data_IF_379407528095
#
_entry.id   IF_379407528095
#
_cell.length_a   1.000
_cell.length_b   1.000
_cell.length_c   1.000
_cell.angle_alpha   90.00
_cell.angle_beta   90.00
_cell.angle_gamma   90.00
#
_symmetry.space_group_name_H-M   'P 1'
#
loop_
_entity.id
_entity.type
_entity.pdbx_description
1 polymer ?
#
# COMPACT_ATOMS: atom_id res chain seq x y z
N UNK A 1 50.26 43.49 -14.08
CA UNK A 1 49.29 42.72 -14.75
C UNK A 1 48.58 41.15 -14.41
N UNK A 2 47.13 40.84 -14.41
CA UNK A 2 46.60 40.00 -14.04
C UNK A 2 47.73 38.54 -14.34
N UNK A 3 47.13 37.37 -12.94
CA UNK A 3 46.39 36.49 -13.64
C UNK A 3 45.92 35.53 -12.23
N UNK A 4 44.61 34.99 -12.33
CA UNK A 4 44.02 34.04 -11.28
C UNK A 4 44.47 32.37 -11.27
N UNK A 5 45.01 31.67 -10.22
CA UNK A 5 45.10 30.42 -10.02
C UNK A 5 44.72 30.35 -8.57
N UNK A 6 44.36 29.57 -8.06
CA UNK A 6 43.30 28.14 -8.73
C UNK A 6 42.69 28.19 -7.80
N UNK A 7 40.61 27.89 -8.10
CA UNK A 7 40.18 27.32 -7.15
C UNK A 7 40.46 25.92 -6.52
N UNK A 8 41.10 25.79 -5.65
CA UNK A 8 41.07 24.62 -4.95
C UNK A 8 39.68 24.59 -3.93
N UNK A 9 39.05 23.36 -4.85
CA UNK A 9 37.94 22.71 -4.48
C UNK A 9 38.24 21.41 -2.85
N UNK A 10 36.92 22.55 -1.76
CA UNK A 10 37.19 21.91 -0.59
C UNK A 10 36.06 20.91 -0.99
N UNK A 11 36.31 19.44 -1.43
CA UNK A 11 35.34 18.13 -1.52
C UNK A 11 34.58 18.03 -0.33
N UNK A 12 33.35 19.07 0.07
CA UNK A 12 33.13 17.97 1.62
C UNK A 12 32.08 16.91 1.07
N UNK A 13 32.39 15.66 0.74
CA UNK A 13 32.38 14.87 0.91
C UNK A 13 31.32 14.97 2.64
N UNK A 14 29.99 14.87 2.17
CA UNK A 14 29.17 15.29 2.66
C UNK A 14 28.42 13.55 2.59
N UNK A 15 29.03 12.65 2.83
CA UNK A 15 28.49 11.18 2.62
C UNK A 15 27.19 11.23 3.41
N UNK A 16 25.96 12.03 3.48
CA UNK A 16 24.71 11.27 3.80
C UNK A 16 24.08 10.06 3.55
N UNK A 17 25.00 8.78 4.49
CA UNK A 17 24.76 8.25 4.82
C UNK A 17 23.16 8.03 4.88
N UNK A 18 22.07 8.46 4.63
CA UNK A 18 20.47 8.11 4.95
C UNK A 18 20.59 6.85 4.53
N UNK A 19 21.16 5.67 5.50
CA UNK A 19 20.97 4.61 5.75
C UNK A 19 19.59 4.74 6.21
N UNK A 20 18.41 4.62 5.49
CA UNK A 20 17.28 4.55 5.57
C UNK A 20 16.73 3.01 6.00
N UNK A 21 16.59 2.66 7.21
CA UNK A 21 16.40 1.96 8.50
C UNK A 21 15.20 1.14 7.52
N UNK A 22 15.80 0.24 6.73
CA UNK A 22 15.00 -0.87 6.29
C UNK A 22 13.66 -1.61 7.38
N UNK A 23 13.32 -0.80 7.89
CA UNK A 23 11.68 -1.34 9.23
C UNK A 23 10.77 -0.61 8.11
N UNK A 24 10.39 -1.61 7.43
CA UNK A 24 8.70 -1.45 6.67
C UNK A 24 7.98 -0.11 6.61
N UNK A 25 8.78 0.90 6.06
CA UNK A 25 7.83 2.42 5.69
C UNK A 25 6.64 2.55 4.51
N UNK A 26 6.80 1.06 4.18
CA UNK A 26 5.69 0.97 3.26
C UNK A 26 4.66 1.58 3.49
N UNK A 27 4.09 2.38 3.07
CA UNK A 27 2.53 3.07 3.45
C UNK A 27 1.77 1.94 3.08
N UNK A 28 0.73 1.63 3.45
CA UNK A 28 -0.45 1.37 3.21
C UNK A 28 -1.21 2.02 2.99
N UNK A 29 -1.67 3.24 2.92
CA UNK A 29 -2.47 3.93 2.31
C UNK A 29 -2.73 4.09 1.49
N UNK A 30 -3.95 4.38 1.16
CA UNK A 30 -4.36 4.81 -0.37
C UNK A 30 -6.02 3.89 -0.52
N UNK A 31 -6.34 3.82 -1.95
CA UNK A 31 -7.51 3.65 -2.21
C UNK A 31 -7.17 1.57 -2.85
N UNK A 32 -8.05 1.16 -2.42
CA UNK A 32 -7.86 -0.68 -3.08
C UNK A 32 -9.04 -0.99 -4.18
N UNK A 33 -8.73 -1.64 -4.97
CA UNK A 33 -9.58 -1.86 -5.99
C UNK A 33 -9.57 -3.32 -6.05
N UNK A 34 -11.09 -4.17 -6.74
CA UNK A 34 -10.70 -5.09 -7.29
C UNK A 34 -11.59 -5.39 -8.47
N UNK A 35 -9.99 -5.67 -9.12
CA UNK A 35 -9.67 -5.61 -10.57
C UNK A 35 -10.07 -7.16 -11.33
N UNK A 36 -10.97 -7.68 -11.87
CA UNK A 36 -10.99 -8.83 -12.60
C UNK A 36 -12.01 -8.17 -13.88
N UNK A 37 -12.30 -9.65 -14.84
CA UNK A 37 -13.24 -9.76 -15.76
C UNK A 37 -13.99 -9.31 -15.85
N UNK A 38 -14.62 -9.11 -14.49
CA UNK A 38 -16.28 -8.29 -14.68
C UNK A 38 -16.23 -7.01 -13.87
N UNK A 39 -15.37 -7.02 -12.39
CA UNK A 39 -15.42 -6.21 -12.12
C UNK A 39 -13.96 -5.12 -12.20
N UNK A 40 -14.06 -3.52 -11.88
CA UNK A 40 -13.60 -2.92 -11.46
C UNK A 40 -13.88 -1.50 -10.40
N UNK A 41 -13.06 -2.04 -9.08
CA UNK A 41 -14.51 -1.61 -8.01
C UNK A 41 -13.56 -1.36 -6.90
N UNK A 42 -13.40 0.11 -6.35
CA UNK A 42 -12.90 0.11 -4.88
C UNK A 42 -13.63 -0.48 -3.64
N UNK A 43 -12.50 -1.19 -3.37
CA UNK A 43 -13.64 -1.99 -2.16
C UNK A 43 -13.36 -1.50 -0.65
N UNK A 44 -11.55 -0.63 -0.40
CA UNK A 44 -11.65 -0.50 0.38
C UNK A 44 -10.53 0.95 0.61
N UNK A 45 -10.65 1.66 1.57
CA UNK A 45 -9.52 2.95 1.67
C UNK A 45 -9.12 2.75 2.84
N UNK A 46 -7.18 2.76 2.93
CA UNK A 46 -6.85 2.87 4.10
C UNK A 46 -6.19 4.27 4.67
N UNK A 47 -5.68 4.57 5.67
CA UNK A 47 -5.73 5.37 6.50
C UNK A 47 -5.09 5.19 7.62
N UNK A 48 -3.46 5.02 7.76
CA UNK A 48 -2.91 4.86 8.70
C UNK A 48 -2.99 3.21 8.84
N UNK A 49 -3.65 2.40 10.37
CA UNK A 49 -3.58 1.74 10.85
C UNK A 49 -5.29 1.37 10.51
N UNK A 50 -6.14 2.10 9.84
CA UNK A 50 -7.77 1.86 10.04
C UNK A 50 -7.94 1.74 8.17
N UNK A 51 -8.52 0.49 7.75
CA UNK A 51 -9.53 0.69 6.54
C UNK A 51 -10.92 1.00 6.86
N UNK A 52 -11.59 1.21 5.98
CA UNK A 52 -12.91 1.81 5.63
C UNK A 52 -13.68 1.11 4.41
N UNK A 53 -14.65 0.25 4.38
CA UNK A 53 -15.00 -1.38 3.53
C UNK A 53 -16.20 -0.67 3.13
N UNK A 54 -16.30 -0.15 1.85
CA UNK A 54 -16.79 0.90 1.30
C UNK A 54 -18.32 -0.01 0.80
N UNK A 55 -17.93 -1.45 0.67
CA UNK A 55 -19.60 -2.45 0.31
C UNK A 55 -19.11 -4.20 0.94
N UNK A 56 -19.81 -4.77 1.80
CA UNK A 56 -19.37 -6.07 2.48
C UNK A 56 -20.16 -5.97 3.90
N UNK A 57 -19.79 -7.13 4.15
CA UNK A 57 -20.27 -7.28 5.88
C UNK A 57 -19.53 -6.26 6.94
N UNK A 58 -18.52 -6.43 6.74
CA UNK A 58 -17.52 -5.19 7.74
C UNK A 58 -17.66 -4.19 7.45
N UNK A 59 -17.90 -3.50 8.16
CA UNK A 59 -17.96 -1.72 7.84
C UNK A 59 -16.43 -1.18 7.73
N UNK A 60 -15.63 -1.52 8.73
CA UNK A 60 -13.84 -1.23 9.19
C UNK A 60 -13.25 -2.32 9.34
N UNK A 61 -11.87 -1.96 9.43
CA UNK A 61 -11.24 -2.83 9.92
C UNK A 61 -9.20 -2.23 10.82
N UNK A 62 -8.71 -2.88 11.67
CA UNK A 62 -7.67 -2.41 12.34
C UNK A 62 -6.35 -3.01 11.77
N UNK A 63 -5.10 -2.52 11.34
CA UNK A 63 -4.45 -3.27 10.65
C UNK A 63 -3.07 -3.54 11.77
N UNK A 64 -2.79 -4.58 11.91
CA UNK A 64 -1.23 -4.91 12.78
C UNK A 64 -0.31 -4.95 11.89
N UNK A 65 0.32 -4.33 11.67
CA UNK A 65 1.59 -4.53 10.76
C UNK A 65 2.81 -5.58 11.09
N UNK A 66 2.87 -5.58 12.75
CA UNK A 66 3.90 -6.05 13.37
C UNK A 66 3.95 -7.54 13.08
N UNK A 67 2.54 -8.72 12.78
CA UNK A 67 1.79 -9.59 12.92
C UNK A 67 1.45 -10.12 11.95
N UNK A 68 0.98 -9.03 10.75
CA UNK A 68 0.51 -9.28 9.00
C UNK A 68 -0.94 -9.58 9.16
N UNK A 69 -1.48 -8.68 10.19
CA UNK A 69 -2.84 -9.60 10.48
C UNK A 69 -4.37 -7.95 10.54
N UNK A 70 -5.41 -8.18 9.83
CA UNK A 70 -6.51 -7.30 10.16
C UNK A 70 -7.40 -7.93 11.35
N UNK A 71 -7.89 -7.11 11.80
CA UNK A 71 -9.57 -7.15 12.72
C UNK A 71 -10.29 -6.78 12.11
N UNK A 72 -11.35 -7.58 11.60
CA UNK A 72 -12.27 -6.88 10.24
C UNK A 72 -13.83 -6.60 11.71
N UNK A 73 -13.96 -5.40 11.86
CA UNK A 73 -15.41 -4.96 12.59
C UNK A 73 -16.73 -4.32 12.25
N UNK A 74 -18.02 -4.40 12.43
CA UNK A 74 -19.39 -4.05 11.85
C UNK A 74 -19.99 -4.26 12.72
N UNK A 75 -21.05 -3.45 12.52
CA UNK A 75 -22.27 -4.14 13.23
C UNK A 75 -22.86 -5.38 13.06
N UNK A 76 -22.70 -5.65 11.96
CA UNK A 76 -23.44 -7.17 11.50
C UNK A 76 -22.43 -8.31 11.78
N UNK A 77 -21.35 -8.03 12.15
CA UNK A 77 -20.27 -9.36 12.14
C UNK A 77 -19.74 -9.38 13.97
N UNK A 78 -19.13 -10.92 13.86
CA UNK A 78 -18.49 -10.77 14.88
C UNK A 78 -17.08 -10.69 14.60
N UNK A 79 -16.33 -9.82 15.40
CA UNK A 79 -14.84 -9.74 15.22
C UNK A 79 -13.80 -10.71 14.54
N UNK A 80 -13.03 -10.48 13.42
CA UNK A 80 -12.66 -11.80 12.64
C UNK A 80 -11.44 -11.07 12.55
N UNK A 81 -9.97 -12.05 12.81
CA UNK A 81 -8.57 -11.72 12.64
C UNK A 81 -8.45 -12.31 11.87
N UNK A 82 -7.90 -11.55 10.45
CA UNK A 82 -7.46 -12.32 9.26
C UNK A 82 -5.96 -12.23 8.83
N UNK A 83 -5.56 -12.62 8.40
CA UNK A 83 -3.36 -12.57 7.72
C UNK A 83 -3.65 -11.91 6.39
N UNK A 84 -3.08 -10.82 6.46
CA UNK A 84 -3.20 -10.17 4.86
C UNK A 84 -1.29 -10.49 4.76
N UNK A 85 -0.97 -10.20 3.11
CA UNK A 85 -0.04 -9.68 2.30
C UNK A 85 -0.17 -8.95 2.06
N UNK A 86 1.10 -7.75 2.08
CA UNK A 86 1.28 -6.86 0.84
C UNK A 86 2.47 -6.78 0.51
N UNK A 87 2.48 -6.66 -1.24
CA UNK A 87 3.49 -6.98 -1.69
C UNK A 87 3.60 -6.25 -3.33
N UNK A 88 4.60 -4.90 -3.72
CA UNK A 88 4.35 -4.51 -5.10
C UNK A 88 2.99 -3.92 -5.28
N UNK A 89 2.72 -3.24 -3.96
CA UNK A 89 1.08 -2.36 -4.50
C UNK A 89 0.00 -3.53 -4.52
N UNK A 90 0.10 -4.77 -3.76
CA UNK A 90 -0.90 -5.66 -3.99
C UNK A 90 -1.06 -6.30 -2.59
N UNK A 91 -1.98 -6.30 -1.99
CA UNK A 91 -2.82 -6.42 -0.65
C UNK A 91 -3.76 -7.48 -1.02
N UNK A 92 -3.39 -8.52 -0.25
CA UNK A 92 -3.66 -10.20 -0.15
C UNK A 92 -4.37 -10.36 1.05
N UNK A 93 -5.99 -10.21 1.34
CA UNK A 93 -6.66 -10.42 2.69
C UNK A 93 -7.67 -11.18 1.98
N UNK A 94 -8.13 -11.45 3.29
CA UNK A 94 -9.78 -12.34 3.14
C UNK A 94 -10.61 -11.04 3.88
N UNK A 95 -11.78 -10.43 3.29
CA UNK A 95 -12.55 -9.71 3.93
C UNK A 95 -13.93 -10.17 3.94
N UNK A 96 -14.37 -11.33 2.85
CA UNK A 96 -15.60 -11.77 2.48
C UNK A 96 -15.59 -13.53 2.33
N UNK A 97 -15.21 -14.05 3.23
CA UNK A 97 -14.77 -15.18 3.14
C UNK A 97 -14.07 -15.80 1.97
N UNK A 98 -13.56 -14.69 1.10
CA UNK A 98 -12.38 -15.82 0.08
C UNK A 98 -11.66 -14.68 0.29
N UNK A 99 -10.40 -15.26 -0.08
CA UNK A 99 -8.83 -14.16 -0.05
C UNK A 99 -8.75 -13.78 -1.63
N UNK A 100 -8.62 -12.40 -1.65
CA UNK A 100 -8.99 -11.65 -3.04
C UNK A 100 -7.12 -10.76 -2.64
N UNK A 101 -6.87 -10.37 -4.04
CA UNK A 101 -6.07 -9.55 -4.21
C UNK A 101 -6.65 -8.39 -4.60
N UNK A 102 -6.61 -7.08 -3.61
CA UNK A 102 -6.60 -5.71 -4.04
C UNK A 102 -5.67 -4.67 -4.30
N UNK A 103 -5.43 -4.32 -5.44
CA UNK A 103 -4.94 -3.50 -5.83
C UNK A 103 -4.88 -1.77 -5.78
N UNK A 104 -3.79 -1.51 -5.15
CA UNK A 104 -3.52 -0.13 -4.57
C UNK A 104 -3.62 1.03 -6.05
N UNK A 105 -4.16 1.99 -5.64
CA UNK A 105 -4.42 2.37 -6.64
C UNK A 105 -3.36 3.61 -7.19
N UNK A 106 -2.82 3.64 -8.52
CA UNK A 106 -1.96 4.26 -9.27
C UNK A 106 -0.28 3.48 -8.91
N UNK A 107 -0.60 2.21 -8.33
CA UNK A 107 0.72 1.76 -8.17
C UNK A 107 0.97 0.43 -9.57
N UNK A 108 1.89 0.18 -9.89
CA UNK A 108 2.41 -0.64 -11.49
C UNK A 108 1.15 -1.90 -11.51
N UNK A 109 0.94 -2.63 -10.53
CA UNK A 109 0.18 -3.99 -10.21
C UNK A 109 -1.16 -3.46 -10.32
N UNK A 110 -1.92 -2.37 -10.21
CA UNK A 110 -2.82 -1.25 -10.53
C UNK A 110 -3.23 -1.35 -11.88
N UNK A 111 -2.00 -0.85 -12.57
CA UNK A 111 -1.64 -0.08 -13.83
C UNK A 111 -1.98 -1.24 -14.91
N UNK A 112 -1.48 -2.58 -14.54
CA UNK A 112 -0.94 -3.78 -15.02
C UNK A 112 -2.35 -4.70 -15.23
N UNK A 113 -3.09 -4.51 -13.94
CA UNK A 113 -4.53 -5.47 -14.06
C UNK A 113 -5.51 -4.56 -14.64
N UNK A 114 -5.52 -2.95 -14.63
CA UNK A 114 -6.03 -2.41 -15.73
C UNK A 114 -5.93 -2.81 -16.89
N UNK A 115 -4.98 -2.65 -17.34
CA UNK A 115 -4.38 -3.22 -19.14
C UNK A 115 -4.70 -4.97 -19.42
N UNK A 116 -5.07 -5.64 -18.29
CA UNK A 116 -5.06 -7.14 -18.37
C UNK A 116 -6.31 -7.27 -18.93
N UNK A 117 -7.20 -6.30 -17.84
CA UNK A 117 -8.56 -6.60 -18.17
C UNK A 117 -9.66 -5.82 -19.32
N UNK A 118 -8.64 -4.89 -19.89
CA UNK A 118 -9.24 -4.17 -20.73
C UNK A 118 -10.30 -2.53 -19.88
N UNK A 119 -9.85 -2.23 -18.95
CA UNK A 119 -10.58 -0.92 -18.57
C UNK A 119 -9.46 0.36 -18.66
N UNK A 120 -8.34 -0.16 -19.32
CA UNK A 120 -7.56 1.47 -19.44
C UNK A 120 -7.55 2.14 -20.63
#
# INVERSE_FOLDING_TARGET
MKKTFSVLFVSFLAIILISCSNQNNQTLDGEYYWINENRNERVFTISGNKGIIDSGEADTFVINKENETIELMGSQIINLSESYRFKDGVFTVDISETKHDYYLKGSDAYNKALKKYRYD
#
